data_IF_210610483513
#
_entry.id   IF_210610483513
#
_cell.length_a   1.000
_cell.length_b   1.000
_cell.length_c   1.000
_cell.angle_alpha   90.00
_cell.angle_beta   90.00
_cell.angle_gamma   90.00
#
_symmetry.space_group_name_H-M   'P 1'
#
loop_
_entity.id
_entity.type
_entity.pdbx_description
1 polymer ?
#
# COMPACT_ATOMS: atom_id res chain seq x y z
N UNK A 1 10.95 3.79 23.12
CA UNK A 1 10.22 3.44 22.35
C UNK A 1 9.65 3.16 20.76
N UNK A 2 9.68 2.26 20.48
CA UNK A 2 9.49 2.83 18.35
C UNK A 2 7.90 3.37 18.33
N UNK A 3 8.10 4.19 17.09
CA UNK A 3 7.40 5.35 16.58
C UNK A 3 6.74 4.78 15.40
N UNK A 4 5.18 4.28 15.83
CA UNK A 4 5.02 3.12 14.07
C UNK A 4 4.50 4.27 13.40
N UNK A 5 3.94 5.35 13.85
CA UNK A 5 3.47 6.20 12.91
C UNK A 5 4.30 7.50 12.48
N UNK A 6 4.85 7.46 11.25
CA UNK A 6 6.26 8.65 10.90
C UNK A 6 5.54 9.48 10.30
N UNK A 7 4.43 10.31 10.13
CA UNK A 7 3.81 11.47 10.32
C UNK A 7 2.54 11.40 11.11
N UNK A 8 2.13 12.47 11.17
CA UNK A 8 0.67 13.01 11.87
C UNK A 8 -0.50 12.57 10.96
N UNK A 9 0.25 12.83 9.98
CA UNK A 9 -1.24 12.63 8.35
C UNK A 9 -0.88 11.21 8.17
N UNK A 10 0.41 10.62 8.27
CA UNK A 10 0.17 8.97 7.85
C UNK A 10 -0.87 8.40 8.81
N UNK A 11 -0.97 8.58 9.67
CA UNK A 11 -2.16 7.51 10.00
C UNK A 11 -3.51 7.77 9.74
N UNK A 12 -3.80 9.25 9.83
CA UNK A 12 -5.21 10.05 9.08
C UNK A 12 -5.29 8.98 7.76
N UNK A 13 -4.41 9.12 7.11
CA UNK A 13 -3.73 8.39 5.42
C UNK A 13 -4.35 6.92 5.46
N UNK A 14 -4.10 6.37 6.25
CA UNK A 14 -3.83 4.95 6.59
C UNK A 14 -5.53 4.12 7.13
N UNK A 15 -6.35 5.02 8.03
CA UNK A 15 -7.28 4.97 8.21
C UNK A 15 -8.52 5.36 7.17
N UNK A 16 -8.46 6.15 6.52
CA UNK A 16 -8.86 6.77 5.06
C UNK A 16 -9.25 5.76 4.12
N UNK A 17 -7.97 4.91 3.89
CA UNK A 17 -7.39 3.96 2.75
C UNK A 17 -7.89 2.74 3.05
N UNK A 18 -7.99 2.13 5.15
CA UNK A 18 -9.06 0.94 4.79
C UNK A 18 -10.35 1.23 5.17
N UNK A 19 -10.89 2.59 5.33
CA UNK A 19 -12.48 3.10 5.18
C UNK A 19 -12.77 2.66 3.80
N UNK A 20 -11.21 2.92 2.58
CA UNK A 20 -11.82 2.81 0.90
C UNK A 20 -12.29 1.32 0.91
N UNK A 21 -11.29 0.88 1.48
CA UNK A 21 -10.73 -1.00 0.57
C UNK A 21 -11.42 -1.63 1.36
N UNK A 22 -12.39 -1.65 2.88
CA UNK A 22 -13.62 -2.08 3.51
C UNK A 22 -15.26 -1.45 2.89
N UNK A 23 -15.23 -0.30 2.25
CA UNK A 23 -16.17 -0.12 1.28
C UNK A 23 -15.85 -1.00 -0.16
N UNK A 24 -14.67 -1.44 -0.39
CA UNK A 24 -14.71 -2.32 -1.52
C UNK A 24 -15.05 -3.87 -1.14
N UNK A 25 -15.02 -4.24 -0.13
CA UNK A 25 -15.10 -5.77 0.02
C UNK A 25 -16.63 -5.79 0.29
N UNK A 26 -17.24 -4.58 1.14
CA UNK A 26 -18.95 -4.59 1.25
C UNK A 26 -19.84 -3.90 0.18
N UNK A 27 -18.88 -4.26 -0.82
CA UNK A 27 -19.51 -3.05 -1.88
C UNK A 27 -21.24 -3.32 -2.11
N UNK A 28 -21.66 -4.46 -1.46
CA UNK A 28 -23.62 -4.74 -1.57
C UNK A 28 -24.12 -4.30 -0.84
N UNK A 29 -23.50 -3.87 0.48
CA UNK A 29 -24.29 -3.14 1.66
C UNK A 29 -24.56 -1.68 1.53
N UNK A 30 -25.97 -1.50 1.28
CA UNK A 30 -26.79 -0.08 1.19
C UNK A 30 -27.13 0.74 1.90
N UNK A 31 -25.89 1.03 3.36
CA UNK A 31 -26.47 0.94 4.39
C UNK A 31 -25.48 2.11 5.20
N UNK A 32 -26.08 3.15 5.19
CA UNK A 32 -24.87 4.33 5.82
C UNK A 32 -24.31 4.37 7.44
N UNK A 33 -25.53 3.66 7.79
CA UNK A 33 -25.16 3.60 9.59
C UNK A 33 -24.10 2.30 9.86
N UNK A 34 -24.59 1.18 8.72
CA UNK A 34 -23.51 0.05 9.17
C UNK A 34 -22.12 1.31 8.34
N UNK A 35 -21.64 1.79 7.60
CA UNK A 35 -20.27 2.67 7.17
C UNK A 35 -19.91 3.51 8.36
N UNK A 36 -21.15 4.36 8.96
CA UNK A 36 -20.33 5.29 10.20
C UNK A 36 -19.93 4.45 11.32
N UNK A 37 -20.44 3.23 11.58
CA UNK A 37 -20.34 2.51 12.40
C UNK A 37 -18.68 2.42 11.99
N UNK A 38 -18.43 1.12 10.81
CA UNK A 38 -17.64 0.99 10.50
C UNK A 38 -16.33 2.08 10.21
N UNK A 39 -15.99 3.22 9.98
CA UNK A 39 -15.61 4.27 9.84
C UNK A 39 -15.38 4.78 11.43
N UNK A 40 -15.92 4.81 12.15
CA UNK A 40 -16.02 4.67 13.88
C UNK A 40 -14.80 3.42 14.58
N UNK A 41 -15.25 2.24 13.78
CA UNK A 41 -14.26 1.18 14.24
C UNK A 41 -13.19 1.46 13.73
N UNK A 42 -12.72 1.45 12.71
CA UNK A 42 -11.40 1.47 12.10
C UNK A 42 -10.56 3.28 12.76
N UNK A 43 -11.37 4.22 13.00
CA UNK A 43 -10.85 5.54 13.51
C UNK A 43 -10.39 4.61 15.02
N UNK A 44 -11.25 4.10 15.64
CA UNK A 44 -10.21 3.72 16.95
C UNK A 44 -9.41 2.33 17.05
N UNK A 45 -9.65 1.84 16.00
CA UNK A 45 -8.76 0.25 16.09
C UNK A 45 -7.47 0.36 17.10
N UNK A 46 -6.42 1.41 16.47
CA UNK A 46 -5.22 1.76 17.25
C UNK A 46 -5.32 1.88 18.00
N UNK A 47 -6.42 2.72 19.11
CA UNK A 47 -6.53 3.00 20.57
C UNK A 47 -6.80 1.75 21.41
N UNK A 48 -8.13 0.80 20.25
CA UNK A 48 -8.39 -0.54 20.78
C UNK A 48 -7.30 -1.61 20.87
N UNK A 49 -6.51 -1.36 20.26
CA UNK A 49 -5.94 -2.86 19.91
C UNK A 49 -4.50 -2.97 19.38
N UNK A 50 -4.17 -1.40 19.86
CA UNK A 50 -2.39 -0.75 19.55
C UNK A 50 -1.79 -0.75 18.41
N UNK A 51 -1.43 0.22 18.12
CA UNK A 51 -1.22 0.59 16.68
C UNK A 51 0.06 -0.22 16.18
N UNK A 52 0.46 -1.20 16.74
CA UNK A 52 1.34 -2.31 16.03
C UNK A 52 0.20 -2.82 15.22
N UNK A 53 -1.03 -3.31 15.82
CA UNK A 53 -1.92 -4.34 15.53
C UNK A 53 -2.79 -3.59 14.03
N UNK A 54 -2.87 -2.30 14.15
CA UNK A 54 -3.27 -1.16 13.19
C UNK A 54 -2.47 -1.60 11.74
N UNK A 55 -1.46 -1.14 12.42
CA UNK A 55 -0.32 -1.03 10.97
C UNK A 55 -0.27 -2.87 10.25
N UNK A 56 -0.58 -3.52 10.68
CA UNK A 56 -0.24 -5.05 10.66
C UNK A 56 -1.64 -4.81 9.67
N UNK A 57 -2.81 -4.76 10.08
CA UNK A 57 -4.00 -4.78 9.13
C UNK A 57 -3.76 -4.16 8.15
N UNK A 58 -3.54 -3.10 8.44
CA UNK A 58 -3.23 -1.82 6.99
C UNK A 58 -1.59 -3.00 6.08
N UNK A 59 -0.86 -3.39 6.31
CA UNK A 59 -0.32 -4.06 5.57
C UNK A 59 -0.70 -5.63 5.09
N UNK A 60 -1.80 -5.97 5.56
CA UNK A 60 -2.41 -7.34 5.74
C UNK A 60 -3.77 -6.89 4.30
N UNK A 61 -3.83 -5.77 4.01
CA UNK A 61 -5.33 -5.71 3.22
C UNK A 61 -4.26 -4.88 2.23
N UNK A 62 -3.47 -3.91 2.34
CA UNK A 62 -2.65 -3.07 1.15
C UNK A 62 -1.66 -4.29 0.34
N UNK A 63 -0.93 -4.73 1.05
CA UNK A 63 0.44 -5.69 0.46
C UNK A 63 -0.06 -7.39 0.22
N UNK A 64 -1.03 -7.98 1.27
CA UNK A 64 -1.45 -8.88 1.11
C UNK A 64 -2.75 -9.04 -0.24
N UNK A 65 -3.57 -8.50 0.45
CA UNK A 65 -4.29 -9.01 -0.95
C UNK A 65 -4.89 -7.70 -2.04
N UNK A 66 -4.32 -6.46 -1.73
CA UNK A 66 -4.42 -5.46 -3.07
C UNK A 66 -3.49 -5.41 -3.98
N UNK A 67 -1.97 -6.04 -3.30
CA UNK A 67 -0.60 -5.79 -3.69
C UNK A 67 0.06 -4.23 -3.96
N UNK A 68 -0.22 -3.83 -3.51
CA UNK A 68 0.03 -2.41 -3.08
C UNK A 68 0.97 -1.76 -1.90
N UNK A 69 1.85 -0.94 -1.70
CA UNK A 69 2.74 -0.82 -1.28
C UNK A 69 2.67 0.63 -0.24
N UNK A 70 0.74 0.36 0.01
CA UNK A 70 0.62 1.57 0.60
C UNK A 70 0.98 1.34 2.40
N UNK A 71 1.13 0.30 2.61
CA UNK A 71 1.50 0.34 3.84
C UNK A 71 3.22 0.83 3.96
N UNK A 72 4.35 -0.13 3.34
CA UNK A 72 5.68 0.83 3.49
C UNK A 72 5.89 2.03 2.89
N UNK A 73 4.78 2.35 2.41
CA UNK A 73 4.85 4.16 2.05
C UNK A 73 4.51 5.02 3.29
N UNK A 74 3.61 4.72 3.36
CA UNK A 74 2.99 5.64 4.55
C UNK A 74 3.76 5.21 6.01
N UNK A 75 4.32 4.02 5.89
CA UNK A 75 4.75 3.60 7.40
C UNK A 75 6.82 4.26 6.89
N UNK A 76 6.81 4.90 6.28
CA UNK A 76 8.64 5.25 5.74
C UNK A 76 8.75 6.54 6.58
N UNK A 77 9.12 6.95 7.25
CA UNK A 77 9.76 8.12 8.33
C UNK A 77 10.46 9.22 7.38
N UNK A 78 10.91 8.79 5.90
CA UNK A 78 11.47 10.07 4.50
C UNK A 78 10.23 10.06 4.03
N UNK A 79 9.20 10.21 4.93
CA UNK A 79 7.91 10.98 3.79
C UNK A 79 7.11 11.64 4.76
N UNK A 80 6.45 12.99 4.27
CA UNK A 80 5.53 13.64 5.10
C UNK A 80 4.24 14.19 4.01
N UNK A 81 3.40 13.98 4.63
CA UNK A 81 2.26 13.67 3.34
C UNK A 81 1.18 15.64 3.53
N UNK A 82 1.04 15.99 3.12
CA UNK A 82 0.17 16.81 2.88
C UNK A 82 -0.84 16.77 1.84
N UNK A 83 -2.31 17.35 2.20
CA UNK A 83 -3.62 17.61 1.43
C UNK A 83 -3.30 18.11 -0.15
N UNK A 84 -3.66 17.77 -0.90
CA UNK A 84 -3.19 19.16 -2.09
C UNK A 84 -4.35 19.25 -3.24
N UNK A 85 -4.80 19.76 -4.00
CA UNK A 85 -5.46 19.70 -4.87
C UNK A 85 -4.19 19.73 -6.18
N UNK A 86 -3.89 18.64 -7.08
CA UNK A 86 -2.90 18.96 -8.12
C UNK A 86 -3.26 18.71 -9.41
N UNK A 87 -2.63 19.52 -10.73
CA UNK A 87 -3.32 19.41 -11.96
C UNK A 87 -3.09 18.15 -12.13
N UNK A 88 -4.47 17.52 -12.82
CA UNK A 88 -4.38 15.80 -13.54
C UNK A 88 -3.35 16.17 -14.64
N UNK A 89 -3.06 16.89 -15.46
CA UNK A 89 -2.01 17.20 -16.40
C UNK A 89 -0.20 16.45 -16.19
N UNK A 90 -0.11 16.84 -14.80
CA UNK A 90 1.38 16.56 -14.21
C UNK A 90 1.02 15.50 -13.04
N UNK A 91 0.03 14.87 -13.42
CA UNK A 91 0.16 12.87 -13.23
C UNK A 91 0.80 12.34 -14.02
N UNK A 92 1.92 11.91 -13.84
CA UNK A 92 2.36 10.54 -14.11
C UNK A 92 1.41 9.20 -14.30
N UNK A 93 0.66 8.35 -15.36
CA UNK A 93 -0.01 7.39 -15.04
C UNK A 93 0.92 5.57 -14.82
N UNK A 94 -0.17 5.52 -13.82
CA UNK A 94 0.26 3.90 -13.70
C UNK A 94 -0.78 2.90 -13.37
N UNK A 95 -0.20 1.62 -13.96
CA UNK A 95 -0.97 1.09 -14.03
C UNK A 95 -0.87 -0.42 -13.31
N UNK A 96 -2.24 -1.50 -13.08
CA UNK A 96 -1.96 -2.49 -12.58
C UNK A 96 -2.28 -3.83 -13.04
N UNK A 97 -2.97 -3.36 -14.20
CA UNK A 97 -3.70 -4.58 -15.41
C UNK A 97 -3.06 -4.53 -16.58
N UNK A 98 -3.07 -5.89 -17.02
CA UNK A 98 -2.09 -5.82 -18.42
C UNK A 98 -3.45 -5.23 -19.59
N UNK A 99 -4.50 -4.88 -19.21
CA UNK A 99 -5.33 -4.60 -20.21
C UNK A 99 -5.14 -3.01 -20.09
N UNK A 100 -4.88 -2.34 -18.78
CA UNK A 100 -4.75 -0.77 -18.48
C UNK A 100 -3.09 -0.75 -18.78
N UNK A 101 -2.59 -1.12 -19.07
CA UNK A 101 -0.66 -1.33 -19.62
C UNK A 101 -1.11 -1.21 -21.19
N UNK A 102 -1.81 -1.81 -21.86
CA UNK A 102 -1.67 -2.30 -23.14
C UNK A 102 -2.07 -0.57 -23.59
N UNK A 103 -2.43 0.42 -22.86
CA UNK A 103 -3.22 1.62 -23.82
C UNK A 103 -2.28 2.56 -22.72
N UNK A 104 -2.39 2.83 -21.59
CA UNK A 104 -1.82 3.71 -20.50
C UNK A 104 -0.45 4.08 -20.72
N UNK A 105 0.52 2.33 -20.55
CA UNK A 105 2.25 2.51 -20.54
C UNK A 105 2.34 2.01 -22.28
N UNK A 106 1.87 1.72 -22.60
CA UNK A 106 2.30 0.94 -24.34
C UNK A 106 2.03 1.83 -25.19
N UNK A 107 0.59 2.50 -25.26
CA UNK A 107 0.06 3.38 -26.41
C UNK A 107 0.04 4.96 -26.11
N UNK A 108 0.05 5.35 -24.69
CA UNK A 108 0.07 6.83 -24.26
C UNK A 108 1.29 7.17 -23.49
N UNK A 109 2.08 6.28 -23.66
CA UNK A 109 3.26 6.82 -22.64
C UNK A 109 2.80 7.30 -21.28
N UNK A 110 1.98 6.92 -20.58
CA UNK A 110 1.43 7.68 -19.25
C UNK A 110 1.09 8.96 -19.16
N UNK A 111 0.54 9.05 -20.65
CA UNK A 111 0.31 10.96 -20.35
C UNK A 111 -1.31 11.16 -20.49
N UNK A 112 -1.32 11.60 -19.26
CA UNK A 112 -3.09 11.76 -19.26
C UNK A 112 -3.80 12.46 -19.91
N UNK A 113 -2.95 13.34 -20.98
CA UNK A 113 -4.16 14.32 -21.96
C UNK A 113 -4.37 13.65 -22.71
N UNK A 114 -3.29 12.64 -23.47
CA UNK A 114 -3.56 11.19 -24.29
C UNK A 114 -4.67 10.16 -24.25
N UNK A 115 -4.69 9.75 -22.76
CA UNK A 115 -5.54 9.25 -22.15
C UNK A 115 -6.81 9.76 -22.42
N UNK A 116 -7.03 10.98 -21.85
CA UNK A 116 -8.75 12.02 -22.05
C UNK A 116 -9.06 11.88 -23.06
N UNK A 117 -7.94 12.27 -24.30
CA UNK A 117 -8.43 12.24 -25.42
C UNK A 117 -8.62 11.02 -26.51
N UNK A 118 -8.10 9.92 -26.19
CA UNK A 118 -8.12 8.64 -26.56
C UNK A 118 -9.72 8.22 -25.90
N UNK A 119 -10.12 8.21 -24.40
CA UNK A 119 -11.36 8.04 -24.08
C UNK A 119 -12.22 8.36 -25.27
N UNK A 120 -12.34 9.79 -25.56
CA UNK A 120 -13.65 10.08 -25.93
C UNK A 120 -13.68 9.15 -27.20
N UNK A 121 -12.40 8.90 -28.50
CA UNK A 121 -12.69 8.71 -29.84
C UNK A 121 -12.58 7.15 -29.87
N UNK A 122 -12.16 6.29 -28.95
CA UNK A 122 -11.78 5.19 -29.26
C UNK A 122 -12.59 4.36 -28.34
N UNK A 123 -13.67 3.88 -28.93
CA UNK A 123 -14.94 2.65 -28.70
C UNK A 123 -14.73 1.89 -27.96
N UNK A 124 -13.43 0.55 -28.98
CA UNK A 124 -12.73 -0.34 -28.52
C UNK A 124 -12.34 -0.49 -27.14
N UNK A 125 -10.94 0.47 -27.45
CA UNK A 125 -10.46 0.72 -25.33
C UNK A 125 -11.57 0.94 -24.52
N UNK A 126 -12.23 1.41 -24.43
CA UNK A 126 -13.34 2.27 -23.76
C UNK A 126 -13.81 1.04 -23.35
N UNK A 127 -14.55 0.00 -24.03
CA UNK A 127 -15.12 -1.22 -23.61
C UNK A 127 -14.03 -2.46 -23.23
N UNK A 128 -12.76 -2.39 -23.40
CA UNK A 128 -11.68 -3.24 -23.09
C UNK A 128 -11.79 -2.80 -21.53
N UNK A 129 -11.43 -1.58 -21.38
CA UNK A 129 -10.74 -1.21 -19.44
C UNK A 129 -12.49 -0.91 -19.09
N UNK A 130 -13.82 -0.77 -19.54
CA UNK A 130 -14.84 -1.14 -18.61
C UNK A 130 -14.94 -2.32 -18.27
N UNK A 131 -14.82 -3.55 -18.72
CA UNK A 131 -14.64 -4.98 -18.42
C UNK A 131 -13.66 -5.17 -17.63
N UNK A 132 -12.94 -4.28 -17.34
CA UNK A 132 -12.08 -4.34 -15.83
C UNK A 132 -12.32 -4.07 -14.65
N UNK A 133 -14.27 -3.99 -14.16
CA UNK A 133 -14.40 -3.12 -13.14
C UNK A 133 -14.45 -1.73 -13.19
N UNK A 134 -14.15 -1.09 -14.27
CA UNK A 134 -14.05 0.08 -14.18
C UNK A 134 -14.79 1.07 -14.25
N UNK A 135 -15.82 1.14 -12.81
CA UNK A 135 -17.42 1.50 -12.90
C UNK A 135 -17.40 2.39 -11.59
N UNK A 136 -17.89 4.26 -11.94
CA UNK A 136 -17.87 4.86 -10.69
C UNK A 136 -18.74 4.13 -9.29
N UNK A 137 -18.24 5.00 -8.00
CA UNK A 137 -18.96 4.11 -7.00
C UNK A 137 -19.28 5.07 -5.77
N UNK A 138 -19.78 5.99 -5.77
CA UNK A 138 -20.15 7.35 -4.75
C UNK A 138 -19.48 7.04 -3.45
N UNK A 139 -19.51 5.88 -2.56
CA UNK A 139 -19.06 5.61 -1.14
C UNK A 139 -17.36 5.94 -1.49
N UNK A 140 -16.73 5.54 -2.29
CA UNK A 140 -15.11 5.02 -2.19
C UNK A 140 -14.57 5.98 -3.01
N UNK A 141 -15.33 7.01 -4.07
CA UNK A 141 -14.51 7.57 -4.60
C UNK A 141 -14.11 9.18 -4.20
N UNK A 142 -14.52 9.63 -3.45
CA UNK A 142 -14.98 10.84 -2.48
C UNK A 142 -13.16 10.81 -1.60
N UNK A 143 -12.65 10.13 -2.07
CA UNK A 143 -11.24 9.56 -1.09
C UNK A 143 -10.59 10.09 -1.48
N UNK A 144 -9.18 11.10 -1.13
CA UNK A 144 -8.02 11.66 -2.38
C UNK A 144 -7.28 10.41 -2.74
N UNK A 145 -6.76 10.95 -3.74
CA UNK A 145 -5.73 9.62 -3.70
C UNK A 145 -4.56 9.83 -3.30
N UNK A 146 -3.19 8.91 -3.21
CA UNK A 146 -2.37 8.90 -3.08
C UNK A 146 -1.45 8.91 -3.97
N UNK A 147 -0.20 9.53 -3.55
CA UNK A 147 0.76 9.97 -4.43
C UNK A 147 2.24 10.40 -4.19
N UNK A 148 3.32 10.38 -4.57
CA UNK A 148 4.61 10.91 -4.78
C UNK A 148 4.44 11.99 -5.25
N UNK A 149 5.55 12.94 -5.14
CA UNK A 149 6.35 13.85 -6.49
C UNK A 149 7.23 13.38 -6.54
N UNK A 150 7.46 13.73 -8.21
CA UNK A 150 9.21 13.62 -8.69
C UNK A 150 9.43 13.89 -10.08
N UNK A 151 10.22 15.47 -9.86
CA UNK A 151 10.27 16.20 -10.03
C UNK A 151 8.83 16.69 -10.34
N UNK A 152 8.53 17.79 -10.60
CA UNK A 152 7.62 18.25 -11.12
C UNK A 152 6.36 17.34 -11.62
N UNK A 153 6.39 16.11 -11.31
CA UNK A 153 5.37 15.18 -11.35
C UNK A 153 5.02 14.21 -10.49
N UNK A 154 3.66 13.98 -10.73
CA UNK A 154 2.75 12.89 -9.17
C UNK A 154 2.78 11.82 -10.22
N UNK A 155 3.48 10.70 -8.98
CA UNK A 155 3.52 9.26 -9.42
C UNK A 155 1.85 8.49 -8.25
N UNK A 156 1.03 8.20 -9.00
CA UNK A 156 0.14 7.51 -8.23
C UNK A 156 0.17 6.49 -7.80
N UNK A 157 -0.12 5.86 -6.72
CA UNK A 157 0.36 4.52 -6.54
C UNK A 157 -1.37 3.82 -5.34
N UNK A 158 -1.91 4.65 -4.82
CA UNK A 158 -3.27 4.36 -4.68
C UNK A 158 -4.27 5.27 -5.80
N UNK A 159 -5.12 4.94 -6.01
CA UNK A 159 -6.37 5.54 -6.17
C UNK A 159 -6.09 5.75 -7.75
N UNK A 160 -5.57 5.08 -9.12
CA UNK A 160 -5.63 5.58 -10.48
C UNK A 160 -6.88 5.46 -11.11
N UNK A 161 -7.57 4.81 -10.52
CA UNK A 161 -9.27 4.46 -11.37
C UNK A 161 -9.68 5.76 -11.05
N UNK A 162 -9.88 6.72 -9.99
CA UNK A 162 -10.09 7.67 -9.48
C UNK A 162 -9.47 8.76 -10.43
N UNK A 163 -8.05 8.78 -10.95
CA UNK A 163 -7.46 9.67 -11.38
C UNK A 163 -8.44 9.60 -12.92
N UNK A 164 -8.11 8.64 -13.66
CA UNK A 164 -8.59 8.01 -14.80
C UNK A 164 -10.01 8.82 -14.98
N UNK A 165 -11.15 8.20 -14.01
CA UNK A 165 -12.29 9.05 -14.40
C UNK A 165 -12.52 10.50 -13.60
N UNK A 166 -11.79 11.09 -13.22
CA UNK A 166 -11.78 12.66 -13.01
C UNK A 166 -11.21 13.29 -14.49
N UNK A 167 -9.92 12.64 -15.34
CA UNK A 167 -9.67 12.91 -16.36
C UNK A 167 -10.98 12.83 -17.51
N UNK A 168 -11.57 11.89 -17.47
CA UNK A 168 -12.99 11.42 -18.65
C UNK A 168 -13.63 12.77 -17.93
N UNK A 169 -14.29 12.94 -17.10
CA UNK A 169 -14.93 14.32 -16.77
C UNK A 169 -14.67 15.46 -17.33
N UNK A 170 -13.27 15.28 -17.47
CA UNK A 170 -12.86 17.16 -17.81
C UNK A 170 -12.36 17.83 -16.63
N UNK A 171 -12.01 16.87 -15.39
CA UNK A 171 -11.39 18.00 -14.53
C UNK A 171 -10.25 18.28 -14.38
N UNK A 172 -10.09 19.54 -14.13
CA UNK A 172 -8.08 19.82 -13.89
C UNK A 172 -7.47 19.73 -13.00
N UNK A 173 -7.87 19.20 -12.19
CA UNK A 173 -7.24 19.02 -10.66
C UNK A 173 -8.05 17.82 -9.54
N UNK A 174 -7.14 16.93 -8.85
CA UNK A 174 -7.59 15.99 -8.48
C UNK A 174 -7.17 16.04 -6.87
N UNK A 175 -8.01 15.81 -5.83
CA UNK A 175 -7.81 15.62 -4.35
C UNK A 175 -6.70 14.77 -3.96
N UNK A 176 -5.78 14.83 -3.35
CA UNK A 176 -4.23 14.29 -3.07
C UNK A 176 -3.87 14.02 -2.12
N UNK A 177 -3.29 13.02 -1.27
CA UNK A 177 -2.06 13.52 -0.40
C UNK A 177 -1.08 12.89 -1.25
N UNK A 178 0.08 13.90 -0.76
CA UNK A 178 1.07 14.30 -1.55
C UNK A 178 2.14 13.52 -1.04
N UNK A 179 3.30 12.86 -0.83
CA UNK A 179 4.06 12.58 0.00
C UNK A 179 5.46 13.30 -0.68
N UNK A 180 6.47 14.26 0.01
CA UNK A 180 7.43 14.42 -0.42
C UNK A 180 8.16 13.78 0.55
N UNK A 181 9.45 13.48 -0.13
CA UNK A 181 10.92 13.22 0.77
C UNK A 181 11.52 14.10 1.79
N UNK A 182 11.62 14.30 2.95
CA UNK A 182 11.98 14.56 3.96
C UNK A 182 13.51 14.39 4.15
N UNK A 183 13.82 13.06 4.63
CA UNK A 183 14.70 12.27 5.22
C UNK A 183 15.16 11.51 4.23
N UNK A 184 16.79 11.62 3.81
CA UNK A 184 16.94 10.21 2.89
C UNK A 184 17.82 9.25 3.57
N UNK A 185 17.72 9.19 4.78
CA UNK A 185 18.00 8.01 5.50
C UNK A 185 16.78 7.56 5.42
N UNK A 186 15.53 7.77 5.76
CA UNK A 186 14.11 7.30 6.61
C UNK A 186 14.08 5.79 5.89
N UNK A 187 13.30 4.94 6.65
CA UNK A 187 13.23 3.52 6.57
C UNK A 187 11.37 3.13 6.89
N UNK A 188 11.00 2.07 5.79
CA UNK A 188 9.75 1.83 6.49
C UNK A 188 9.36 0.77 7.58
N UNK A 189 8.76 0.51 7.96
CA UNK A 189 8.28 -0.81 8.70
C UNK A 189 8.23 -1.93 7.62
N UNK A 190 8.25 -2.77 7.84
CA UNK A 190 8.42 -3.82 7.60
C UNK A 190 7.20 -4.91 8.55
N UNK A 191 6.19 -5.77 7.50
CA UNK A 191 5.08 -6.70 7.67
C UNK A 191 5.34 -7.78 8.39
N UNK A 192 4.44 -8.15 9.79
CA UNK A 192 4.66 -9.68 10.55
C UNK A 192 5.02 -10.58 9.36
N UNK A 193 3.85 -10.60 8.59
CA UNK A 193 3.56 -11.68 7.54
C UNK A 193 4.88 -11.93 6.46
N UNK A 194 5.55 -10.89 5.89
CA UNK A 194 6.56 -11.33 5.64
C UNK A 194 7.80 -12.01 6.09
N UNK A 195 7.89 -11.59 7.42
CA UNK A 195 8.77 -12.45 8.60
C UNK A 195 8.05 -13.61 8.70
N UNK A 196 6.98 -13.86 8.97
CA UNK A 196 6.40 -14.99 9.33
C UNK A 196 6.63 -16.35 8.49
N UNK A 197 6.27 -15.55 7.00
CA UNK A 197 6.73 -16.54 5.98
C UNK A 197 8.07 -17.09 5.40
N UNK A 198 9.29 -16.44 6.11
CA UNK A 198 10.48 -16.84 5.96
C UNK A 198 10.25 -18.23 6.65
N UNK A 199 9.71 -17.56 8.38
CA UNK A 199 9.67 -18.83 9.42
C UNK A 199 8.98 -19.67 8.67
N UNK A 200 8.12 -19.91 7.80
CA UNK A 200 6.93 -20.70 7.79
C UNK A 200 8.07 -21.60 6.48
N UNK A 201 8.57 -21.03 5.68
CA UNK A 201 9.46 -21.23 4.20
C UNK A 201 10.89 -22.41 4.48
N UNK A 202 11.16 -22.00 5.43
CA UNK A 202 12.40 -22.86 6.34
C UNK A 202 11.41 -24.25 6.64
N UNK A 203 10.03 -24.20 7.69
CA UNK A 203 9.70 -25.34 8.00
C UNK A 203 9.35 -26.21 6.98
N UNK A 204 8.69 -25.65 6.09
CA UNK A 204 8.04 -26.93 4.76
C UNK A 204 8.97 -26.79 3.74
N UNK A 205 10.39 -26.87 3.84
CA UNK A 205 11.12 -27.38 3.23
C UNK A 205 12.02 -28.43 3.43
N UNK A 206 11.43 -29.59 2.82
CA UNK A 206 11.43 -30.99 2.62
C UNK A 206 12.70 -31.19 3.28
N UNK A 207 14.49 -30.73 2.89
CA UNK A 207 15.27 -30.87 3.92
C UNK A 207 15.50 -29.81 4.15
N UNK A 208 16.11 -29.27 5.48
CA UNK A 208 16.70 -28.10 6.33
C UNK A 208 18.10 -28.23 5.34
N UNK A 209 17.96 -27.63 4.24
CA UNK A 209 19.07 -27.08 3.37
C UNK A 209 20.08 -26.31 4.37
N UNK A 210 21.24 -25.88 4.35
CA UNK A 210 21.89 -25.28 5.05
C UNK A 210 22.19 -23.56 3.61
N UNK A 211 21.80 -24.23 2.84
CA UNK A 211 21.84 -22.92 1.63
C UNK A 211 20.20 -21.89 2.06
N UNK A 212 19.38 -22.40 2.07
CA UNK A 212 18.18 -21.87 2.32
C UNK A 212 18.32 -21.02 4.20
N UNK A 213 18.67 -21.74 4.85
CA UNK A 213 19.36 -21.50 6.11
C UNK A 213 20.01 -20.64 6.15
N UNK A 214 21.49 -20.32 5.40
CA UNK A 214 22.18 -19.12 4.94
C UNK A 214 21.26 -18.28 3.95
N UNK A 215 20.49 -18.46 3.66
CA UNK A 215 19.32 -17.37 2.50
C UNK A 215 18.68 -16.89 3.15
N UNK A 216 17.85 -17.34 4.24
CA UNK A 216 17.36 -17.02 5.13
C UNK A 216 17.88 -15.68 6.01
N UNK A 217 19.23 -16.23 6.75
CA UNK A 217 19.81 -15.44 8.17
C UNK A 217 19.79 -14.06 6.92
N UNK A 218 20.76 -13.83 5.62
CA UNK A 218 20.91 -12.95 5.07
C UNK A 218 19.76 -11.89 4.67
N UNK A 219 19.00 -12.79 4.48
CA UNK A 219 17.27 -12.02 4.36
C UNK A 219 17.17 -11.02 6.01
N UNK A 220 16.89 -11.73 6.90
CA UNK A 220 16.67 -11.20 7.92
C UNK A 220 18.00 -10.54 8.36
N UNK A 221 18.99 -10.19 8.15
CA UNK A 221 20.04 -9.33 8.18
C UNK A 221 19.49 -7.73 7.63
N UNK A 222 19.16 -8.17 6.54
CA UNK A 222 19.02 -6.73 5.59
C UNK A 222 17.52 -6.51 5.79
N UNK A 223 16.49 -7.27 6.77
CA UNK A 223 15.25 -6.49 7.16
C UNK A 223 15.82 -5.94 8.29
N UNK A 224 16.57 -6.08 9.54
CA UNK A 224 16.93 -5.82 10.65
C UNK A 224 17.75 -4.51 10.25
N UNK A 225 18.27 -3.81 8.99
CA UNK A 225 19.23 -3.16 8.32
C UNK A 225 18.25 -2.53 7.51
N UNK A 226 17.56 -2.06 6.64
CA UNK A 226 16.60 -1.61 6.27
C UNK A 226 14.99 -0.98 7.00
N UNK A 227 14.64 -1.80 7.86
CA UNK A 227 13.35 -1.65 8.42
C UNK A 227 13.47 -1.38 9.81
N UNK A 228 12.13 0.29 10.36
CA UNK A 228 12.60 0.61 11.77
C UNK A 228 12.08 -0.29 12.92
N UNK A 229 11.43 -1.41 12.45
CA UNK A 229 10.83 -2.11 13.14
C UNK A 229 11.28 -3.79 13.19
N UNK A 230 12.67 -3.76 12.35
CA UNK A 230 13.10 -5.23 11.87
C UNK A 230 13.35 -5.81 12.82
N UNK A 231 14.43 -5.70 14.14
CA UNK A 231 14.32 -6.55 15.10
C UNK A 231 13.59 -7.00 16.14
N UNK A 232 12.78 -5.78 16.12
CA UNK A 232 11.37 -6.17 17.13
C UNK A 232 10.81 -7.34 15.99
N UNK A 233 10.16 -7.10 15.24
CA UNK A 233 9.66 -7.94 14.21
C UNK A 233 10.32 -9.54 14.31
N UNK A 234 11.41 -9.42 14.05
CA UNK A 234 12.03 -10.63 14.40
C UNK A 234 12.53 -11.55 15.63
N UNK A 235 12.33 -10.97 16.46
CA UNK A 235 12.30 -10.61 17.89
C UNK A 235 11.22 -11.58 18.42
N UNK A 236 10.14 -10.49 18.33
CA UNK A 236 9.36 -10.97 19.61
C UNK A 236 8.13 -11.65 18.95
N UNK A 237 8.07 -11.34 17.79
CA UNK A 237 6.55 -12.62 16.74
C UNK A 237 7.16 -13.69 15.85
N UNK A 238 8.75 -13.58 15.52
CA UNK A 238 8.89 -15.08 15.14
C UNK A 238 9.93 -15.93 16.03
N UNK A 239 10.93 -15.56 16.47
CA UNK A 239 11.14 -16.20 18.13
C UNK A 239 10.69 -16.20 19.17
N UNK A 240 9.93 -15.21 19.55
CA UNK A 240 8.88 -15.44 20.68
C UNK A 240 7.89 -16.51 20.42
N UNK A 241 7.20 -16.77 19.34
CA UNK A 241 5.61 -17.69 19.07
C UNK A 241 6.11 -18.55 18.68
N UNK A 242 7.39 -19.11 17.87
CA UNK A 242 7.67 -20.37 17.47
C UNK A 242 7.90 -21.28 18.74
N UNK A 243 7.29 -22.86 18.27
CA UNK A 243 8.23 -23.81 19.22
C UNK A 243 8.97 -24.62 18.54
N UNK A 244 9.69 -23.97 17.52
CA UNK A 244 10.75 -25.14 16.53
C UNK A 244 12.20 -23.98 17.39
N UNK A 245 13.01 -25.00 18.04
CA UNK A 245 14.45 -24.07 18.87
C UNK A 245 15.58 -23.88 17.44
N UNK A 246 15.29 -24.48 16.55
CA UNK A 246 16.07 -24.52 14.77
C UNK A 246 15.66 -22.87 14.12
N UNK A 247 14.61 -22.89 14.31
CA UNK A 247 14.11 -21.23 14.03
C UNK A 247 14.36 -20.50 15.01
N UNK A 248 14.33 -20.75 16.03
CA UNK A 248 14.86 -19.49 17.32
C UNK A 248 16.32 -19.50 16.90
N UNK A 249 17.05 -20.28 16.80
CA UNK A 249 18.71 -20.13 16.66
C UNK A 249 18.63 -19.68 15.38
N UNK A 250 18.22 -19.59 14.54
CA UNK A 250 18.16 -18.85 12.94
C UNK A 250 18.03 -17.68 13.08
N UNK A 251 16.65 -17.33 13.65
CA UNK A 251 16.09 -15.86 13.82
C UNK A 251 17.12 -14.79 14.30
N UNK A 252 17.96 -15.75 15.88
CA UNK A 252 18.55 -15.04 16.61
C UNK A 252 19.65 -14.58 15.91
N UNK A 253 20.04 -15.15 14.85
CA UNK A 253 21.17 -14.84 14.25
C UNK A 253 21.27 -13.93 12.86
N UNK A 254 20.10 -13.60 13.11
CA UNK A 254 19.80 -12.27 12.08
C UNK A 254 19.88 -11.20 12.69
N UNK A 255 19.97 -11.02 13.80
CA UNK A 255 20.11 -9.87 14.56
C UNK A 255 21.06 -9.88 15.69
N UNK A 256 22.29 -10.54 15.27
CA UNK A 256 23.53 -10.16 15.25
C UNK A 256 24.13 -9.18 14.42
#
# INVERSE_FOLDING_TARGET
>A
MLKYTSSKNALLIAKQYLKQEFRKVFSDVKNDRFYKRLDRSIDNFDKREGEPSFWNLLAAVSEGWKLKQVFSVLSDDKYQWKLKDIPLEKIYLTSLSPVMDKYIVKKFNRDPMTFARAWKANKIMRGEIIKTGFSTHKERDNFPILVYKIGESYRVFDGMRRVLLALINNQLAIKSWVGAKVNTKGKPLISTNRCYFLSNLYNQAKSKDKNLEKAIIRIGKEINKNYRNGKEVLLKRVIGWSHDQKIKSIFAEMIK
#
